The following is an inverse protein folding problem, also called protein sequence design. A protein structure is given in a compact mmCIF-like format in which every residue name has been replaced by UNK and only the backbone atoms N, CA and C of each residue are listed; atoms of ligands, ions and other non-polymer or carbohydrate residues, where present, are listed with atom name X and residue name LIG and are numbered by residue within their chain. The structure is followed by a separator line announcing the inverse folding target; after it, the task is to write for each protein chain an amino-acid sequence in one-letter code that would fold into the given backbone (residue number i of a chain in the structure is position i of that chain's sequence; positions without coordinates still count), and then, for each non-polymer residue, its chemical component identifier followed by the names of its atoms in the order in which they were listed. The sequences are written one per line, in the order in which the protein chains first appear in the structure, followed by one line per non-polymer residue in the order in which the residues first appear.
data_IF_705200003988
#
_entry.id   IF_705200003988
#
_cell.length_a   1.000
_cell.length_b   1.000
_cell.length_c   1.000
_cell.angle_alpha   90.00
_cell.angle_beta   90.00
_cell.angle_gamma   90.00
#
_symmetry.space_group_name_H-M   'P 1'
#
loop_
_entity.id
_entity.type
_entity.pdbx_description
1 polymer ?
#
# COMPACT_ATOMS: atom_id res chain seq x y z
N UNK A 1 1.73 -1.53 -9.08
CA UNK A 1 2.32 -0.24 -8.44
C UNK A 1 3.53 -0.13 -8.24
N UNK A 2 4.52 1.14 -9.31
CA UNK A 2 5.84 1.23 -8.57
C UNK A 2 6.10 0.84 -7.47
N UNK A 3 7.30 0.13 -7.43
CA UNK A 3 7.92 -0.08 -6.38
C UNK A 3 8.24 1.14 -5.56
N UNK A 4 8.22 1.57 -4.61
CA UNK A 4 8.62 2.93 -3.96
C UNK A 4 9.59 2.56 -4.15
N UNK A 5 10.63 3.34 -5.12
CA UNK A 5 12.19 3.66 -5.19
C UNK A 5 12.35 4.87 -4.92
N UNK A 6 11.49 5.60 -3.64
CA UNK A 6 11.86 6.41 -2.88
C UNK A 6 12.87 5.46 -2.10
N UNK A 7 14.21 6.20 -1.97
CA UNK A 7 15.19 5.66 -0.59
C UNK A 7 14.50 6.02 0.76
N UNK A 8 14.46 4.57 1.75
CA UNK A 8 14.04 4.82 3.12
C UNK A 8 14.68 6.03 3.46
N UNK A 9 14.49 7.28 4.02
CA UNK A 9 15.12 8.41 5.04
C UNK A 9 15.10 7.94 6.18
N UNK A 10 16.70 8.46 6.69
CA UNK A 10 16.61 7.55 7.98
C UNK A 10 15.59 8.06 9.28
N UNK A 11 15.59 7.10 10.14
CA UNK A 11 14.48 7.78 11.35
C UNK A 11 14.46 8.96 12.27
N UNK A 12 16.30 8.89 12.82
CA UNK A 12 16.98 9.50 13.66
C UNK A 12 16.54 10.56 13.23
N UNK A 13 16.92 11.67 14.06
CA UNK A 13 16.92 12.74 13.62
C UNK A 13 18.75 13.67 13.34
N UNK A 14 19.39 13.06 13.52
CA UNK A 14 20.88 13.98 13.47
C UNK A 14 21.26 12.90 12.00
N UNK A 15 20.96 11.35 12.02
CA UNK A 15 20.77 11.11 10.46
C UNK A 15 19.79 11.68 9.30
N UNK A 16 19.19 12.40 9.78
CA UNK A 16 17.86 12.79 8.87
C UNK A 16 18.39 14.20 8.29
N UNK A 17 19.21 14.93 9.50
CA UNK A 17 19.53 15.93 8.98
C UNK A 17 20.70 15.69 7.67
N UNK A 18 21.96 15.26 8.67
CA UNK A 18 22.67 14.93 7.58
C UNK A 18 22.30 14.42 6.17
N UNK A 19 21.36 13.61 6.00
CA UNK A 19 21.19 13.21 4.89
C UNK A 19 19.96 14.20 3.88
N UNK A 20 19.59 15.55 4.91
CA UNK A 20 18.69 16.43 3.74
C UNK A 20 20.33 16.96 3.42
N UNK A 21 21.01 17.73 4.40
CA UNK A 21 22.37 18.72 3.91
C UNK A 21 23.31 17.97 2.55
N UNK A 22 23.22 16.72 3.03
CA UNK A 22 24.18 15.83 1.50
C UNK A 22 23.08 15.58 0.25
N UNK A 23 21.86 15.32 0.55
CA UNK A 23 20.76 15.89 -0.90
C UNK A 23 21.17 17.05 -1.54
N UNK A 24 21.06 18.65 -0.30
CA UNK A 24 20.48 19.50 -1.19
C UNK A 24 22.37 20.18 -1.13
N UNK A 25 23.50 19.99 -1.07
CA UNK A 25 24.67 20.37 -1.62
C UNK A 25 25.05 19.04 -2.76
N UNK A 26 24.88 18.09 -3.31
CA UNK A 26 24.86 16.73 -4.45
C UNK A 26 24.19 18.23 -5.78
N UNK A 27 25.39 18.08 -6.64
CA UNK A 27 25.40 19.12 -7.97
C UNK A 27 24.51 17.98 -8.68
N UNK A 28 24.58 16.35 -8.17
CA UNK A 28 24.30 15.59 -9.26
C UNK A 28 22.63 14.75 -8.92
N UNK A 29 21.61 15.35 -9.79
CA UNK A 29 20.24 14.52 -10.27
C UNK A 29 20.24 13.34 -9.40
N UNK A 30 19.14 13.19 -8.78
CA UNK A 30 18.97 11.58 -8.51
C UNK A 30 18.31 11.16 -9.71
N UNK A 31 19.08 10.10 -10.51
CA UNK A 31 18.76 8.95 -11.52
C UNK A 31 17.88 8.82 -11.17
N UNK A 32 15.93 9.04 -11.01
CA UNK A 32 15.37 7.68 -10.64
C UNK A 32 15.00 6.80 -12.09
N UNK A 33 15.64 5.82 -11.95
CA UNK A 33 15.65 5.12 -12.92
C UNK A 33 13.96 5.04 -13.47
N UNK A 34 14.35 5.47 -14.95
CA UNK A 34 13.35 5.38 -15.89
C UNK A 34 12.43 4.35 -16.25
N UNK A 35 11.04 4.96 -14.86
CA UNK A 35 10.62 3.17 -15.04
C UNK A 35 9.68 2.62 -16.29
N UNK A 36 10.46 1.36 -17.01
CA UNK A 36 9.52 0.73 -18.23
C UNK A 36 8.58 0.69 -18.26
N UNK A 37 8.13 2.41 -19.58
CA UNK A 37 6.44 2.19 -19.74
C UNK A 37 5.99 1.07 -19.82
N UNK A 38 4.98 1.17 -19.31
CA UNK A 38 3.98 0.04 -19.04
C UNK A 38 3.33 0.07 -20.58
N UNK A 39 2.97 -1.37 -21.42
CA UNK A 39 2.48 -1.50 -22.11
C UNK A 39 0.76 -1.22 -21.92
N UNK A 40 0.39 0.26 -22.96
CA UNK A 40 -0.97 0.43 -22.83
C UNK A 40 -2.02 -0.36 -22.96
N UNK A 41 -1.90 -1.51 -23.45
CA UNK A 41 -2.92 -2.44 -24.10
C UNK A 41 -2.89 -3.13 -22.62
N UNK A 42 -1.72 -3.69 -21.85
CA UNK A 42 -2.34 -3.97 -20.74
C UNK A 42 -3.03 -3.72 -19.35
N UNK A 43 -2.33 -2.45 -19.41
CA UNK A 43 -2.97 -1.40 -18.78
C UNK A 43 -4.80 -0.97 -18.63
N UNK A 44 -5.20 -0.77 -19.37
CA UNK A 44 -6.38 -1.06 -20.69
C UNK A 44 -7.42 -2.41 -20.17
N UNK A 45 -6.45 -3.33 -20.55
CA UNK A 45 -7.26 -4.73 -19.97
C UNK A 45 -7.26 -4.83 -18.55
N UNK A 46 -6.05 -4.99 -17.38
CA UNK A 46 -6.22 -4.56 -16.12
C UNK A 46 -7.25 -4.24 -15.51
N UNK A 47 -7.53 -2.84 -16.09
CA UNK A 47 -8.58 -1.34 -15.78
C UNK A 47 -10.04 -2.32 -15.75
N UNK A 48 -9.94 -3.55 -16.94
CA UNK A 48 -11.45 -3.35 -17.64
C UNK A 48 -12.18 -4.62 -16.55
N UNK A 49 -10.70 -5.55 -16.28
CA UNK A 49 -10.64 -6.62 -15.30
C UNK A 49 -11.59 -6.58 -14.39
N UNK A 50 -10.85 -5.29 -13.42
CA UNK A 50 -10.93 -4.73 -12.23
C UNK A 50 -11.83 -4.05 -12.16
N UNK A 51 -13.01 -3.59 -13.07
CA UNK A 51 -14.10 -3.16 -13.06
C UNK A 51 -15.23 -4.35 -12.65
N UNK A 52 -14.80 -4.94 -13.77
CA UNK A 52 -15.95 -6.03 -13.63
C UNK A 52 -15.65 -6.77 -12.37
N UNK A 53 -14.49 -7.57 -12.19
CA UNK A 53 -13.95 -8.59 -10.92
C UNK A 53 -14.44 -7.46 -9.11
N UNK A 54 -14.47 -6.35 -9.42
CA UNK A 54 -14.71 -5.75 -8.18
C UNK A 54 -16.22 -5.54 -7.80
N UNK A 55 -17.22 -5.20 -8.89
CA UNK A 55 -18.62 -4.92 -8.84
C UNK A 55 -18.79 -6.52 -8.49
N UNK A 56 -18.51 -7.66 -9.34
CA UNK A 56 -19.03 -8.99 -9.10
C UNK A 56 -18.40 -9.42 -7.45
N UNK A 57 -17.34 -9.25 -7.14
CA UNK A 57 -17.06 -9.29 -5.81
C UNK A 57 -17.76 -8.35 -4.47
N UNK A 58 -18.41 -7.34 -4.50
CA UNK A 58 -19.51 -6.94 -3.91
C UNK A 58 -20.81 -7.22 -3.76
N UNK A 59 -21.13 -7.58 -5.54
CA UNK A 59 -22.22 -8.54 -5.14
C UNK A 59 -22.43 -9.57 -4.34
N UNK A 60 -21.26 -10.37 -4.57
CA UNK A 60 -21.26 -11.65 -3.77
C UNK A 60 -20.97 -11.79 -2.34
N UNK A 61 -21.17 -10.84 -1.41
CA UNK A 61 -20.44 -10.35 -0.22
C UNK A 61 -21.74 -10.16 0.69
N UNK A 62 -22.21 -10.86 1.20
CA UNK A 62 -23.71 -10.69 2.80
C UNK A 62 -22.69 -9.27 3.24
N UNK A 63 -23.78 -8.39 3.64
CA UNK A 63 -23.93 -7.38 5.27
C UNK A 63 -22.62 -7.80 6.10
N UNK A 64 -22.90 -9.00 6.61
CA UNK A 64 -21.96 -9.74 7.71
C UNK A 64 -20.38 -9.31 7.67
N UNK A 65 -20.48 -10.22 6.39
CA UNK A 65 -18.85 -10.71 5.33
C UNK A 65 -18.54 -9.04 5.26
N UNK A 66 -18.97 -8.48 4.88
CA UNK A 66 -18.70 -7.00 4.40
C UNK A 66 -18.23 -6.17 6.01
N UNK A 67 -19.34 -6.11 7.06
CA UNK A 67 -18.89 -5.70 8.41
C UNK A 67 -17.75 -6.29 9.10
N UNK A 68 -16.92 -7.74 8.96
CA UNK A 68 -16.15 -8.43 9.53
C UNK A 68 -14.94 -7.94 8.75
N UNK A 69 -14.79 -7.47 7.33
CA UNK A 69 -13.70 -7.49 6.34
C UNK A 69 -13.36 -6.09 6.40
N UNK A 70 -14.38 -4.87 6.65
CA UNK A 70 -14.63 -3.66 7.80
C UNK A 70 -13.50 -3.70 9.04
N UNK A 71 -14.20 -4.35 9.94
CA UNK A 71 -13.73 -4.63 11.66
C UNK A 71 -12.29 -4.93 11.08
N UNK A 72 -11.35 -5.68 10.20
CA UNK A 72 -10.49 -6.17 10.48
C UNK A 72 -9.39 -5.63 9.55
N UNK A 73 -9.71 -4.42 8.57
CA UNK A 73 -9.54 -3.57 7.88
C UNK A 73 -8.72 -2.38 9.17
N UNK A 74 -10.04 -1.92 10.11
CA UNK A 74 -9.90 -0.86 10.99
C UNK A 74 -8.94 -1.29 12.20
N UNK A 75 -8.76 -3.07 12.49
CA UNK A 75 -8.11 -2.96 13.33
C UNK A 75 -6.71 -3.21 12.69
N UNK A 76 -6.15 -3.28 11.60
CA UNK A 76 -4.43 -3.05 10.72
C UNK A 76 -4.27 -1.83 10.39
N UNK A 77 -5.26 -1.23 10.77
CA UNK A 77 -5.07 0.68 10.29
C UNK A 77 -4.67 0.86 11.97
N UNK A 78 -5.95 0.88 12.33
CA UNK A 78 -6.00 2.26 14.16
C UNK A 78 -5.34 0.82 15.34
N UNK A 79 -5.50 -0.31 15.47
CA UNK A 79 -4.60 -1.63 16.32
C UNK A 79 -3.38 -1.03 16.24
N UNK A 80 -2.10 -0.07 16.70
CA UNK A 80 -1.51 0.04 16.55
C UNK A 80 -0.39 -1.34 17.53
N UNK A 81 0.23 -2.08 16.49
CA UNK A 81 1.07 -2.73 16.84
C UNK A 81 1.32 -4.18 17.79
N UNK A 82 0.17 -3.70 18.53
CA UNK A 82 0.06 -5.12 19.81
C UNK A 82 -1.48 -5.47 20.23
N UNK A 83 -1.88 -6.46 19.04
CA UNK A 83 -3.26 -7.30 19.17
C UNK A 83 -2.66 -8.33 18.50
N UNK A 84 -2.19 -9.64 18.72
CA UNK A 84 -2.50 -10.83 18.17
C UNK A 84 -4.10 -11.51 18.66
N UNK A 85 -4.67 -10.64 17.53
CA UNK A 85 -6.01 -11.15 17.91
C UNK A 85 -6.38 -12.39 17.85
N UNK A 86 -6.83 -13.30 18.92
CA UNK A 86 -7.00 -14.49 19.23
C UNK A 86 -7.97 -14.91 17.96
N UNK A 87 -7.75 -15.95 17.05
CA UNK A 87 -9.15 -16.43 16.61
C UNK A 87 -10.17 -16.66 17.20
N UNK A 88 -11.51 -15.89 17.04
CA UNK A 88 -12.90 -15.88 16.92
C UNK A 88 -13.50 -16.93 16.35
N UNK A 89 -13.43 -17.52 17.10
CA UNK A 89 -14.12 -19.07 16.28
C UNK A 89 -15.54 -18.36 16.69
N UNK A 90 -16.51 -18.41 14.78
CA UNK A 90 -17.84 -17.61 15.05
C UNK A 90 -18.63 -18.47 14.69
N UNK A 91 -19.07 -19.32 16.07
CA UNK A 91 -19.83 -20.34 16.32
C UNK A 91 -20.38 -20.62 17.60
N UNK A 92 -20.34 -19.46 18.43
CA UNK A 92 -20.98 -19.37 20.14
C UNK A 92 -22.21 -18.10 19.91
#
# INVERSE_FOLDING_TARGET
MPERTSKKKPRDINQLAASIVDEATRDEPDVVPMQPEKNPAAVALGRLGGLKGGKARAEKLTPEKRSEIAKKAAAKRWGGGAMKLRPVNLND
#
